data_IF_314614901550
#
_entry.id   IF_314614901550
#
_cell.length_a   1.000
_cell.length_b   1.000
_cell.length_c   1.000
_cell.angle_alpha   90.00
_cell.angle_beta   90.00
_cell.angle_gamma   90.00
#
_symmetry.space_group_name_H-M   'P 1'
#
loop_
_entity.id
_entity.type
_entity.pdbx_description
1 polymer ?
#
# COMPACT_ATOMS: atom_id res chain seq x y z
N UNK A 1 -35.07 -57.54 6.71
CA UNK A 1 -33.85 -57.85 6.07
C UNK A 1 -33.33 -56.25 6.50
N UNK A 2 -33.14 -55.58 7.95
CA UNK A 2 -32.73 -54.22 7.51
C UNK A 2 -31.43 -54.19 7.25
N UNK A 3 -30.98 -52.75 6.92
CA UNK A 3 -29.24 -52.55 6.56
C UNK A 3 -29.29 -51.55 7.55
N UNK A 4 -28.49 -51.28 8.47
CA UNK A 4 -27.90 -50.59 9.51
C UNK A 4 -26.55 -49.99 9.02
N UNK A 5 -26.87 -48.40 8.55
CA UNK A 5 -25.47 -48.11 7.67
C UNK A 5 -24.43 -47.35 8.92
N UNK A 6 -23.78 -47.60 9.26
CA UNK A 6 -23.27 -47.05 10.90
C UNK A 6 -22.12 -45.93 10.10
N UNK A 7 -22.17 -44.24 10.62
CA UNK A 7 -21.46 -43.50 9.91
C UNK A 7 -20.14 -43.13 10.97
N UNK A 8 -19.16 -42.81 10.34
CA UNK A 8 -18.07 -42.96 11.36
C UNK A 8 -17.23 -41.32 11.12
N UNK A 9 -17.92 -40.30 11.83
CA UNK A 9 -17.69 -39.28 12.21
C UNK A 9 -15.87 -39.26 11.91
N UNK A 10 -15.07 -38.90 11.62
CA UNK A 10 -13.87 -38.09 11.67
C UNK A 10 -13.40 -36.94 11.72
N UNK A 11 -13.21 -36.41 12.97
CA UNK A 11 -12.69 -35.21 13.11
C UNK A 11 -11.35 -34.54 12.99
N UNK A 12 -11.23 -33.40 12.65
CA UNK A 12 -9.77 -33.11 11.87
C UNK A 12 -8.96 -32.58 13.01
N UNK A 13 -7.50 -33.12 13.39
CA UNK A 13 -6.80 -32.54 14.57
C UNK A 13 -6.40 -30.63 13.92
N UNK A 14 -6.41 -30.25 14.81
CA UNK A 14 -6.18 -28.52 14.38
C UNK A 14 -5.08 -28.72 15.21
N UNK A 15 -3.88 -28.46 14.63
CA UNK A 15 -2.14 -28.24 14.48
C UNK A 15 -2.13 -26.69 15.13
N UNK A 16 -2.22 -26.32 16.40
CA UNK A 16 -1.88 -25.25 16.91
C UNK A 16 -0.44 -24.91 16.93
N UNK A 17 -0.25 -24.02 15.99
CA UNK A 17 1.29 -23.20 15.59
C UNK A 17 1.84 -22.17 16.54
N UNK A 18 2.50 -22.27 17.61
CA UNK A 18 2.79 -21.46 18.66
C UNK A 18 3.68 -19.99 18.17
N UNK A 19 3.38 -19.35 18.30
CA UNK A 19 4.30 -18.08 17.53
C UNK A 19 5.29 -17.34 18.89
N UNK A 20 6.25 -17.75 19.01
CA UNK A 20 7.55 -17.18 19.74
C UNK A 20 7.62 -15.55 19.27
N UNK A 21 7.61 -14.93 19.84
CA UNK A 21 7.87 -13.35 19.72
C UNK A 21 9.34 -13.66 20.79
N UNK A 22 10.42 -12.78 20.21
CA UNK A 22 12.02 -12.52 20.32
C UNK A 22 12.17 -11.09 20.59
N UNK A 23 12.95 -10.36 21.71
CA UNK A 23 12.69 -9.14 21.45
C UNK A 23 14.37 -8.89 20.86
N UNK A 24 14.95 -8.56 19.63
CA UNK A 24 16.19 -8.23 19.70
C UNK A 24 16.33 -6.68 19.20
N UNK A 25 18.11 -6.10 20.11
CA UNK A 25 18.21 -4.95 20.26
C UNK A 25 19.46 -4.82 19.19
N UNK A 26 19.54 -3.77 18.02
CA UNK A 26 20.53 -3.63 17.74
C UNK A 26 20.81 -2.25 17.70
N UNK A 27 21.98 -2.01 18.02
CA UNK A 27 22.68 -0.71 18.21
C UNK A 27 23.16 0.20 16.90
N UNK A 28 22.05 0.95 16.49
CA UNK A 28 22.53 1.87 15.34
C UNK A 28 23.22 2.98 15.66
N UNK A 29 23.77 3.68 15.22
CA UNK A 29 24.08 4.84 15.62
C UNK A 29 23.58 5.69 14.08
N UNK A 30 22.86 7.21 14.69
CA UNK A 30 22.75 8.08 13.49
C UNK A 30 24.25 8.85 12.97
N UNK A 31 24.60 8.94 12.16
CA UNK A 31 26.06 9.52 11.55
C UNK A 31 25.76 10.83 11.13
N UNK A 32 24.46 11.62 11.45
CA UNK A 32 23.53 12.66 11.12
C UNK A 32 23.40 13.72 12.49
N UNK A 33 22.99 13.28 13.27
CA UNK A 33 22.92 13.49 14.99
C UNK A 33 23.69 13.19 15.85
N UNK A 34 24.17 12.28 15.59
CA UNK A 34 24.98 11.69 17.19
C UNK A 34 24.12 11.49 17.86
N UNK A 35 22.91 11.29 17.99
CA UNK A 35 22.13 10.90 19.24
C UNK A 35 21.93 9.30 19.03
N UNK A 36 21.90 8.63 20.46
CA UNK A 36 21.60 7.47 20.34
C UNK A 36 19.86 7.02 20.28
N UNK A 37 19.85 6.66 19.04
CA UNK A 37 18.24 5.99 18.22
C UNK A 37 18.02 4.73 18.74
N UNK A 38 17.08 4.58 20.08
CA UNK A 38 16.88 3.06 20.84
C UNK A 38 15.41 2.84 19.61
N UNK A 39 14.97 2.31 18.41
CA UNK A 39 14.46 1.49 17.99
C UNK A 39 14.22 -0.06 18.64
N UNK A 40 12.65 -0.03 18.81
CA UNK A 40 12.29 -1.67 19.68
C UNK A 40 11.78 -2.22 18.74
N UNK A 41 12.38 -3.02 18.07
CA UNK A 41 12.01 -3.66 16.72
C UNK A 41 11.02 -4.74 16.92
N UNK A 42 9.51 -4.92 16.85
CA UNK A 42 9.14 -6.01 16.85
C UNK A 42 8.31 -7.15 15.51
N UNK A 43 9.60 -7.60 14.87
CA UNK A 43 9.52 -8.45 13.57
C UNK A 43 9.46 -9.81 14.23
N UNK A 44 7.85 -9.98 13.62
CA UNK A 44 7.59 -11.51 13.61
C UNK A 44 8.91 -12.01 12.58
N UNK A 45 9.90 -12.78 13.11
CA UNK A 45 10.50 -13.62 12.41
C UNK A 45 9.53 -14.44 11.74
N UNK A 46 9.33 -14.72 9.74
CA UNK A 46 9.08 -15.65 9.41
C UNK A 46 9.82 -16.19 9.12
N UNK A 47 10.00 -17.71 10.14
CA UNK A 47 10.96 -18.98 9.09
C UNK A 47 10.32 -19.14 7.95
N UNK A 48 11.10 -19.44 7.41
CA UNK A 48 10.87 -20.49 5.76
C UNK A 48 10.40 -21.76 6.27
N UNK A 49 9.20 -22.39 6.04
CA UNK A 49 8.88 -24.19 6.37
C UNK A 49 9.50 -24.39 5.19
N UNK A 50 10.68 -24.92 4.84
CA UNK A 50 11.14 -26.19 4.39
C UNK A 50 10.71 -27.17 4.20
N UNK A 51 10.11 -27.51 2.37
CA UNK A 51 9.97 -28.71 1.96
C UNK A 51 9.57 -28.66 0.60
N UNK A 52 10.73 -28.76 -0.62
CA UNK A 52 10.76 -29.49 -1.76
C UNK A 52 10.27 -28.23 -2.95
N UNK A 53 11.22 -27.53 -3.35
CA UNK A 53 11.95 -27.35 -4.52
C UNK A 53 12.99 -26.57 -4.58
N UNK A 54 13.90 -27.57 -5.33
CA UNK A 54 15.60 -26.75 -5.65
C UNK A 54 15.49 -25.89 -6.41
N UNK A 55 14.75 -24.42 -6.30
CA UNK A 55 15.04 -23.36 -6.83
C UNK A 55 15.43 -22.19 -6.33
N UNK A 56 16.82 -22.10 -5.63
CA UNK A 56 17.09 -20.58 -5.39
C UNK A 56 16.81 -19.92 -3.90
N UNK A 57 17.95 -20.14 -3.14
CA UNK A 57 18.22 -19.37 -2.29
C UNK A 57 17.35 -17.66 -2.36
N UNK A 58 17.33 -17.51 -1.47
CA UNK A 58 16.27 -16.14 -1.17
C UNK A 58 16.30 -15.31 -2.31
N UNK A 59 15.79 -15.15 -2.58
CA UNK A 59 15.69 -13.90 -4.14
C UNK A 59 15.55 -12.55 -3.85
N UNK A 60 15.94 -12.14 -2.53
CA UNK A 60 16.05 -11.19 -1.74
C UNK A 60 17.43 -11.22 -0.92
N UNK A 61 17.96 -10.00 -1.46
CA UNK A 61 19.54 -9.86 -0.50
C UNK A 61 18.98 -9.66 0.88
N UNK A 62 19.73 -9.41 1.56
CA UNK A 62 20.31 -8.72 3.13
C UNK A 62 19.53 -7.38 2.80
N UNK A 63 20.25 -6.44 1.99
CA UNK A 63 19.85 -5.07 1.47
C UNK A 63 18.99 -4.80 1.16
N UNK A 64 18.02 -5.57 0.55
CA UNK A 64 16.64 -5.45 -0.18
C UNK A 64 15.95 -6.03 0.81
N UNK A 65 15.60 -6.65 1.73
CA UNK A 65 15.39 -6.66 3.49
C UNK A 65 15.11 -5.63 4.14
N UNK A 66 16.14 -5.55 3.91
CA UNK A 66 16.16 -4.10 5.21
C UNK A 66 15.43 -2.48 4.33
N UNK A 67 15.64 -2.53 2.99
CA UNK A 67 14.80 -1.51 2.36
C UNK A 67 13.38 -2.05 2.40
N UNK A 68 13.14 -3.25 1.95
CA UNK A 68 11.75 -3.29 2.37
C UNK A 68 10.74 -3.13 4.10
N UNK A 69 12.07 -3.69 4.54
CA UNK A 69 11.33 -3.63 6.11
C UNK A 69 11.16 -2.07 6.38
N UNK A 70 12.02 -1.27 5.40
CA UNK A 70 12.73 0.15 6.44
C UNK A 70 11.10 1.11 5.46
N UNK A 71 10.77 0.55 3.85
CA UNK A 71 9.55 0.81 3.64
C UNK A 71 8.51 0.39 4.58
N UNK A 72 8.31 -0.63 4.67
CA UNK A 72 7.19 -1.19 5.09
C UNK A 72 6.84 -0.37 6.39
N UNK A 73 7.87 -0.03 7.70
CA UNK A 73 7.95 0.51 8.77
C UNK A 73 7.34 1.78 8.27
N UNK A 74 7.92 2.40 7.50
CA UNK A 74 7.57 4.27 7.11
C UNK A 74 6.10 4.12 6.95
N UNK A 75 5.42 3.47 5.95
CA UNK A 75 4.25 3.32 6.16
C UNK A 75 3.31 2.91 6.88
N UNK A 76 3.70 1.48 7.93
CA UNK A 76 3.02 1.12 9.05
C UNK A 76 3.32 2.54 10.25
N UNK A 77 3.64 3.36 10.25
CA UNK A 77 3.84 4.22 11.31
C UNK A 77 3.11 5.98 10.70
N UNK A 78 3.14 5.69 8.90
CA UNK A 78 2.71 6.89 9.02
C UNK A 78 1.24 6.96 7.95
N UNK A 79 1.36 5.49 7.05
CA UNK A 79 -0.17 5.22 6.29
C UNK A 79 -1.50 5.51 6.51
N UNK A 80 -1.48 5.98 7.96
CA UNK A 80 -2.57 6.28 8.42
C UNK A 80 -3.84 5.11 8.61
N UNK A 81 -3.45 4.09 8.51
CA UNK A 81 -4.05 2.93 8.99
C UNK A 81 -4.45 3.09 10.41
N UNK A 82 -3.76 3.27 11.00
CA UNK A 82 -4.39 3.65 12.86
C UNK A 82 -5.18 4.88 12.82
N UNK A 83 -5.20 5.71 11.38
CA UNK A 83 -6.22 6.93 11.69
C UNK A 83 -7.82 6.03 11.15
N UNK A 84 -7.69 5.62 9.98
CA UNK A 84 -8.47 4.77 9.27
C UNK A 84 -9.88 3.57 10.57
N UNK A 85 -8.57 3.03 11.57
CA UNK A 85 -9.20 2.15 12.59
C UNK A 85 -9.60 3.43 13.63
N UNK A 86 -9.36 4.79 13.73
CA UNK A 86 -9.94 5.30 14.80
C UNK A 86 -11.14 5.77 13.89
N UNK A 87 -11.23 6.44 12.81
CA UNK A 87 -12.27 6.63 12.37
C UNK A 87 -13.39 5.26 12.14
N UNK A 88 -13.08 4.18 11.21
CA UNK A 88 -14.07 3.45 12.03
C UNK A 88 -15.35 3.18 13.09
N UNK A 89 -13.65 3.15 14.07
CA UNK A 89 -14.48 2.92 15.94
C UNK A 89 -15.21 4.65 15.75
N UNK A 90 -15.31 5.48 16.06
CA UNK A 90 -15.77 6.73 16.15
C UNK A 90 -17.04 6.44 15.25
N UNK A 91 -17.27 6.06 14.02
CA UNK A 91 -18.50 5.63 12.84
C UNK A 91 -18.86 4.77 13.91
N UNK A 92 -18.20 3.48 14.44
CA UNK A 92 -19.34 2.19 15.00
C UNK A 92 -20.15 2.65 16.14
N UNK A 93 -19.30 4.03 17.18
CA UNK A 93 -19.98 4.37 18.65
C UNK A 93 -21.01 5.14 17.99
N UNK A 94 -21.33 5.81 17.15
CA UNK A 94 -22.56 6.40 16.51
C UNK A 94 -24.00 5.46 16.39
N UNK A 95 -25.06 6.01 16.60
CA UNK A 95 -26.38 5.23 16.34
C UNK A 95 -26.38 4.83 14.48
N UNK A 96 -26.96 4.00 14.18
CA UNK A 96 -27.12 3.90 12.63
C UNK A 96 -27.11 4.88 11.62
N UNK A 97 -27.95 5.44 11.88
CA UNK A 97 -28.47 6.81 10.87
C UNK A 97 -27.59 7.79 11.09
N UNK A 98 -26.49 8.04 12.18
CA UNK A 98 -26.02 9.23 11.96
C UNK A 98 -24.22 8.61 11.56
N UNK A 99 -23.92 7.55 11.25
CA UNK A 99 -22.67 6.95 10.53
C UNK A 99 -22.33 7.45 9.32
N UNK A 100 -21.01 7.59 8.99
CA UNK A 100 -20.81 7.75 7.55
C UNK A 100 -21.56 9.32 6.93
N UNK A 101 -21.85 10.33 7.78
CA UNK A 101 -21.89 11.43 7.19
C UNK A 101 -21.63 12.25 6.31
N UNK A 102 -21.45 12.97 4.80
CA UNK A 102 -20.73 13.59 3.88
C UNK A 102 -19.62 13.94 4.65
N UNK A 103 -20.17 14.93 5.78
CA UNK A 103 -18.73 15.73 6.49
C UNK A 103 -17.99 15.03 6.54
N UNK A 104 -18.52 14.05 7.48
CA UNK A 104 -17.63 12.69 8.12
C UNK A 104 -16.82 12.45 7.27
N UNK A 105 -17.31 11.70 6.30
CA UNK A 105 -16.63 10.71 4.96
C UNK A 105 -15.56 12.12 4.31
N UNK A 106 -16.30 13.23 3.96
CA UNK A 106 -15.30 14.20 3.27
C UNK A 106 -13.90 14.84 4.02
N UNK A 107 -14.42 14.72 5.74
CA UNK A 107 -12.98 15.31 6.68
C UNK A 107 -11.70 14.15 6.13
N UNK A 108 -12.37 12.62 6.68
CA UNK A 108 -12.12 11.56 6.85
C UNK A 108 -10.94 11.43 5.64
N UNK A 109 -11.58 11.48 4.06
CA UNK A 109 -11.07 11.14 2.55
C UNK A 109 -9.73 12.37 2.70
N UNK A 110 -10.31 13.72 3.25
CA UNK A 110 -8.97 15.21 3.13
C UNK A 110 -7.76 14.38 4.52
N UNK A 111 -8.35 13.96 5.47
CA UNK A 111 -7.26 13.77 6.46
C UNK A 111 -5.97 12.71 5.75
N UNK A 112 -6.90 11.68 5.20
CA UNK A 112 -5.94 10.46 4.90
C UNK A 112 -4.89 10.90 3.61
N UNK A 113 -5.73 12.16 2.67
CA UNK A 113 -4.04 11.98 1.52
C UNK A 113 -3.04 12.78 2.56
N UNK A 114 -3.27 14.00 3.19
CA UNK A 114 -2.40 14.32 4.09
C UNK A 114 -1.31 13.65 5.07
N UNK A 115 -1.91 12.29 5.61
CA UNK A 115 -1.47 11.00 6.21
C UNK A 115 -0.30 10.52 5.35
N UNK A 116 -1.22 9.97 3.93
CA UNK A 116 0.01 10.03 2.99
C UNK A 116 1.05 10.73 2.57
N UNK A 117 0.69 11.83 2.09
CA UNK A 117 1.75 12.55 2.16
C UNK A 117 2.86 13.14 2.90
N UNK A 118 2.61 12.80 4.27
CA UNK A 118 3.65 12.60 5.81
C UNK A 118 4.60 11.09 5.03
N UNK A 119 4.13 9.92 4.64
CA UNK A 119 4.78 9.07 4.36
C UNK A 119 5.83 9.48 3.17
N UNK A 120 5.45 10.06 2.18
CA UNK A 120 6.78 10.66 1.34
C UNK A 120 7.51 11.32 2.23
N UNK A 121 6.92 12.54 2.58
CA UNK A 121 7.59 13.15 2.99
C UNK A 121 8.77 12.64 4.51
N UNK A 122 8.56 11.92 4.78
CA UNK A 122 9.67 11.14 5.87
C UNK A 122 10.11 10.13 5.26
N UNK A 123 10.13 9.89 3.99
CA UNK A 123 10.83 8.54 2.92
C UNK A 123 12.48 9.07 3.53
N UNK A 124 13.07 8.09 2.93
CA UNK A 124 14.78 8.45 3.15
C UNK A 124 15.17 8.54 1.57
N UNK A 125 14.58 7.71 0.61
CA UNK A 125 15.19 8.11 -0.56
C UNK A 125 14.03 9.12 -1.32
N UNK A 126 13.33 9.51 -0.63
CA UNK A 126 13.09 11.30 -0.97
C UNK A 126 13.42 12.66 -0.95
N UNK A 127 14.55 12.28 1.00
CA UNK A 127 15.22 13.22 1.46
C UNK A 127 16.73 12.65 0.80
N UNK A 128 16.71 11.79 0.00
CA UNK A 128 17.91 11.87 -0.79
C UNK A 128 17.96 12.57 -1.92
N UNK A 129 16.83 13.46 -2.68
CA UNK A 129 16.69 13.68 -3.68
C UNK A 129 17.68 15.17 -3.38
N UNK A 130 18.00 16.14 -4.06
CA UNK A 130 17.39 17.69 -4.20
C UNK A 130 16.12 18.47 -3.69
N UNK A 131 16.58 19.80 -2.61
CA UNK A 131 15.24 20.01 -2.25
C UNK A 131 14.19 20.81 -3.35
N UNK A 132 15.05 21.01 -4.21
CA UNK A 132 14.06 21.56 -5.44
C UNK A 132 13.35 19.88 -6.68
N UNK A 133 13.64 19.18 -6.81
CA UNK A 133 13.67 17.63 -7.23
C UNK A 133 12.46 17.13 -6.18
N UNK A 134 12.68 16.91 -4.75
CA UNK A 134 11.47 16.37 -4.02
C UNK A 134 10.74 17.19 -3.86
N UNK A 135 10.85 18.27 -4.04
CA UNK A 135 9.44 19.20 -3.98
C UNK A 135 8.49 18.56 -5.47
N UNK A 136 8.99 18.93 -6.76
CA UNK A 136 8.67 18.66 -7.80
C UNK A 136 7.89 17.61 -8.25
N UNK A 137 8.84 16.41 -7.54
CA UNK A 137 8.47 14.71 -7.57
C UNK A 137 7.08 14.40 -6.48
N UNK A 138 7.33 15.56 -5.63
CA UNK A 138 5.93 15.15 -4.45
C UNK A 138 4.57 16.07 -5.05
N UNK A 139 4.98 17.35 -5.63
CA UNK A 139 3.99 18.11 -5.96
C UNK A 139 3.53 17.31 -7.00
N UNK A 140 3.93 16.84 -8.19
CA UNK A 140 3.79 16.17 -9.67
C UNK A 140 3.09 14.79 -9.46
N UNK A 141 3.34 13.96 -8.55
CA UNK A 141 3.30 12.51 -7.66
C UNK A 141 1.78 12.21 -6.65
N UNK A 142 2.48 13.47 -5.69
CA UNK A 142 1.25 13.02 -4.65
C UNK A 142 -0.26 12.94 -5.04
N UNK A 143 -0.63 13.92 -5.52
CA UNK A 143 -2.22 13.37 -6.17
C UNK A 143 -2.75 12.40 -6.88
N UNK A 144 -1.72 11.77 -7.78
CA UNK A 144 -1.95 10.63 -8.26
C UNK A 144 -1.99 9.29 -7.17
N UNK A 145 -1.00 9.39 -6.74
CA UNK A 145 -0.32 8.46 -5.58
C UNK A 145 -1.41 8.04 -4.40
N UNK A 146 -1.61 9.82 -3.78
CA UNK A 146 -2.76 9.87 -3.06
C UNK A 146 -3.89 8.95 -3.07
N UNK A 147 -4.39 9.20 -4.19
CA UNK A 147 -6.00 9.18 -5.11
C UNK A 147 -5.28 6.96 -4.87
N UNK A 148 -4.85 6.28 -5.70
CA UNK A 148 -4.22 5.31 -5.79
C UNK A 148 -4.06 4.64 -4.21
N UNK A 149 -2.95 5.02 -3.32
CA UNK A 149 -3.25 4.60 -2.16
C UNK A 149 -4.19 4.76 -1.30
N UNK A 150 -5.69 5.61 -1.59
CA UNK A 150 -6.30 5.87 -0.81
C UNK A 150 -7.45 4.81 -1.52
N UNK A 151 -7.57 4.19 -2.94
CA UNK A 151 -8.19 3.38 -2.66
C UNK A 151 -7.81 1.53 -2.43
N UNK A 152 -6.46 1.85 -2.19
CA UNK A 152 -6.25 0.45 -1.38
C UNK A 152 -6.20 0.69 0.19
N UNK A 153 -6.31 1.56 1.20
CA UNK A 153 -7.14 2.17 2.11
C UNK A 153 -8.42 1.42 2.00
N UNK A 154 -9.44 1.87 1.38
CA UNK A 154 -10.75 1.68 1.29
C UNK A 154 -10.90 0.63 0.87
N UNK A 155 -10.24 -0.57 0.18
CA UNK A 155 -10.33 -2.01 -0.02
C UNK A 155 -10.09 -2.24 1.18
N UNK A 156 -9.00 -2.56 1.84
CA UNK A 156 -7.97 -3.26 2.60
C UNK A 156 -9.46 -2.97 4.15
N UNK A 157 -10.23 -2.10 4.45
CA UNK A 157 -11.10 -1.89 5.47
C UNK A 157 -12.80 -2.23 4.76
N UNK A 158 -13.01 -2.78 3.70
CA UNK A 158 -14.07 -2.62 2.95
C UNK A 158 -15.09 -1.55 2.46
N UNK A 159 -15.09 -0.75 3.19
CA UNK A 159 -15.46 0.51 2.77
C UNK A 159 -16.01 0.99 1.92
N UNK A 160 -15.85 0.53 1.04
CA UNK A 160 -17.38 0.24 0.11
C UNK A 160 -18.13 -0.45 0.22
N UNK A 161 -18.03 -1.46 0.99
CA UNK A 161 -18.97 -2.42 1.99
C UNK A 161 -20.14 -1.67 1.85
N UNK A 162 -19.52 -0.62 2.67
CA UNK A 162 -20.87 0.31 3.89
C UNK A 162 -21.50 0.91 3.19
N UNK A 163 -23.15 0.74 2.77
CA UNK A 163 -24.13 1.57 1.97
C UNK A 163 -24.02 3.05 1.97
N UNK A 164 -24.07 3.18 3.65
CA UNK A 164 -23.90 4.59 3.92
C UNK A 164 -22.53 4.90 3.98
N UNK A 165 -21.83 4.86 3.42
CA UNK A 165 -20.00 5.15 3.07
C UNK A 165 -20.19 5.41 1.48
N UNK A 166 -20.69 4.16 0.83
CA UNK A 166 -20.55 4.41 -1.00
C UNK A 166 -21.46 5.69 -0.99
N UNK A 167 -22.70 5.86 -0.70
CA UNK A 167 -23.65 7.32 -0.56
C UNK A 167 -22.83 8.33 -0.56
N UNK A 168 -22.02 8.65 0.61
CA UNK A 168 -21.55 9.42 1.02
C UNK A 168 -19.86 9.79 -0.02
N UNK A 169 -19.45 8.88 -0.76
CA UNK A 169 -18.56 8.93 -1.54
C UNK A 169 -18.79 9.58 -2.92
N UNK A 170 -20.37 8.87 -3.29
CA UNK A 170 -20.99 9.40 -4.44
C UNK A 170 -21.05 10.92 -4.34
N UNK A 171 -21.25 11.52 -3.10
CA UNK A 171 -21.78 12.75 -3.10
C UNK A 171 -20.57 13.67 -3.19
N UNK A 172 -19.13 13.18 -2.54
CA UNK A 172 -17.99 13.77 -2.91
C UNK A 172 -17.30 13.62 -3.68
N UNK A 173 -17.14 12.63 -4.75
CA UNK A 173 -16.37 12.00 -6.03
C UNK A 173 -17.28 12.30 -7.41
N UNK A 174 -18.43 12.55 -6.98
CA UNK A 174 -20.00 11.57 -8.12
C UNK A 174 -19.63 10.39 -8.28
N UNK A 175 -20.95 9.58 -8.37
CA UNK A 175 -21.43 8.71 -8.73
C UNK A 175 -20.63 7.91 -10.08
N UNK A 176 -20.91 8.55 -10.58
CA UNK A 176 -19.45 7.24 -12.30
C UNK A 176 -17.86 7.18 -11.42
N UNK A 177 -17.82 8.31 -10.48
CA UNK A 177 -16.05 7.95 -9.91
C UNK A 177 -16.16 6.80 -8.96
N UNK A 178 -17.12 7.29 -8.10
CA UNK A 178 -17.12 5.99 -7.03
C UNK A 178 -17.52 4.67 -7.25
N UNK A 179 -18.22 4.77 -8.27
CA UNK A 179 -18.40 3.22 -8.95
C UNK A 179 -17.28 2.59 -9.49
N UNK A 180 -16.88 3.65 -10.44
CA UNK A 180 -15.31 3.32 -10.55
C UNK A 180 -14.33 2.62 -9.99
N UNK A 181 -14.40 3.46 -8.14
CA UNK A 181 -13.27 3.35 -7.26
C UNK A 181 -13.73 1.55 -6.79
N UNK A 182 -14.57 1.40 -6.74
CA UNK A 182 -15.37 0.44 -5.93
C UNK A 182 -14.78 -0.95 -7.67
N UNK A 183 -15.39 -0.75 -8.37
CA UNK A 183 -14.93 -1.71 -9.66
C UNK A 183 -13.32 -1.95 -9.60
N UNK A 184 -12.58 -0.93 -8.98
CA UNK A 184 -11.06 -0.51 -9.15
C UNK A 184 -10.85 -1.92 -8.02
N UNK A 185 -10.86 -1.48 -6.62
CA UNK A 185 -11.06 -1.87 -5.22
C UNK A 185 -11.71 -3.41 -5.52
N UNK A 186 -12.21 -3.69 -6.44
CA UNK A 186 -12.47 -5.40 -6.15
C UNK A 186 -11.43 -5.87 -6.98
N UNK A 187 -10.55 -5.63 -7.85
CA UNK A 187 -10.14 -6.21 -8.58
C UNK A 187 -8.59 -6.01 -7.83
N UNK A 188 -8.53 -5.07 -6.81
CA UNK A 188 -6.69 -4.75 -6.60
C UNK A 188 -6.17 -6.03 -5.67
N UNK A 189 -5.12 -6.60 -5.47
CA UNK A 189 -4.32 -7.53 -4.69
C UNK A 189 -4.46 -7.16 -3.15
N UNK A 190 -4.58 -8.19 -2.40
CA UNK A 190 -5.10 -7.35 -0.73
C UNK A 190 -3.71 -7.96 -0.19
N UNK A 191 -2.57 -7.71 -0.86
CA UNK A 191 -1.11 -7.90 -0.10
C UNK A 191 -0.47 -6.57 0.04
N UNK A 192 -1.02 -6.31 1.50
CA UNK A 192 -0.25 -4.65 1.88
C UNK A 192 1.07 -4.56 1.83
N UNK A 193 1.94 -5.55 1.65
CA UNK A 193 3.59 -5.32 1.38
C UNK A 193 3.93 -5.23 -0.22
N UNK A 194 2.83 -5.59 -0.79
CA UNK A 194 2.88 -5.58 -2.17
C UNK A 194 2.74 -3.85 -2.87
N UNK A 195 1.23 -3.79 -2.64
CA UNK A 195 0.94 -2.47 -2.26
C UNK A 195 1.71 -1.36 -2.27
N UNK A 196 2.17 -0.96 -1.05
CA UNK A 196 3.29 -0.55 -0.63
C UNK A 196 4.58 0.32 -1.62
N UNK A 197 5.00 -1.05 -2.65
CA UNK A 197 6.02 -1.15 -3.02
C UNK A 197 5.55 -0.56 -4.62
N UNK A 198 4.34 -0.64 -5.18
CA UNK A 198 3.77 0.12 -5.91
C UNK A 198 3.80 1.72 -5.77
N UNK A 199 3.25 1.94 -4.31
CA UNK A 199 3.08 3.50 -4.11
C UNK A 199 4.60 3.73 -4.09
N UNK A 200 5.66 3.53 -3.92
CA UNK A 200 6.91 4.08 -3.69
C UNK A 200 6.93 3.95 -5.39
N UNK A 201 7.12 2.99 -6.17
CA UNK A 201 7.16 3.38 -7.84
C UNK A 201 6.31 4.38 -8.50
N UNK A 202 4.83 4.16 -8.16
CA UNK A 202 4.54 5.55 -8.56
C UNK A 202 4.56 7.28 -8.04
N UNK A 203 5.49 7.16 -6.69
CA UNK A 203 5.76 8.09 -6.16
C UNK A 203 7.05 8.99 -6.71
N UNK A 204 8.17 7.50 -7.03
CA UNK A 204 9.40 8.17 -8.01
C UNK A 204 9.34 8.21 -9.30
N UNK A 205 7.81 8.15 -9.75
CA UNK A 205 7.87 7.70 -11.22
C UNK A 205 8.31 9.28 -11.88
N UNK A 206 8.93 8.77 -13.43
CA UNK A 206 9.62 10.02 -13.87
C UNK A 206 8.22 10.59 -14.71
N UNK A 207 7.03 9.83 -14.97
CA UNK A 207 5.94 10.30 -15.64
C UNK A 207 4.59 11.09 -15.07
N UNK A 208 4.75 12.29 -15.50
CA UNK A 208 3.70 13.19 -14.79
C UNK A 208 2.12 12.82 -14.89
N UNK A 209 2.04 12.11 -14.08
CA UNK A 209 0.64 11.96 -13.80
C UNK A 209 -0.32 13.17 -13.32
N UNK A 210 0.00 14.02 -12.93
CA UNK A 210 -0.86 15.08 -12.76
C UNK A 210 -0.94 15.39 -14.08
N UNK A 211 -2.52 15.07 -14.70
CA UNK A 211 -3.31 15.29 -16.16
C UNK A 211 -2.20 16.68 -16.71
N UNK A 212 -1.87 16.94 -17.50
CA UNK A 212 -1.12 18.07 -18.62
C UNK A 212 -1.96 19.63 -18.21
N UNK A 213 -1.40 19.81 -16.75
CA UNK A 213 -1.77 21.17 -16.79
C UNK A 213 -0.81 22.16 -17.40
N UNK A 214 -1.44 22.47 -18.19
CA UNK A 214 -0.63 23.84 -19.45
C UNK A 214 0.14 24.83 -19.16
N UNK A 215 0.28 24.65 -17.95
CA UNK A 215 0.74 26.55 -17.25
C UNK A 215 2.16 25.53 -16.51
N UNK A 216 2.29 23.99 -16.34
CA UNK A 216 3.39 23.56 -15.43
C UNK A 216 4.51 22.41 -16.26
N UNK A 217 5.29 23.06 -17.13
CA UNK A 217 6.38 22.32 -17.40
C UNK A 217 7.65 22.11 -16.68
N UNK A 218 7.36 21.74 -15.38
CA UNK A 218 8.32 21.50 -14.45
C UNK A 218 8.88 20.79 -14.30
N UNK A 219 10.34 20.42 -15.17
CA UNK A 219 10.84 19.35 -15.30
C UNK A 219 12.01 18.60 -14.55
N UNK A 220 12.43 17.84 -13.80
CA UNK A 220 13.44 17.32 -12.89
C UNK A 220 14.32 17.92 -13.25
N UNK A 221 15.54 18.56 -12.38
CA UNK A 221 16.88 18.96 -12.57
C UNK A 221 17.83 17.77 -12.60
N UNK A 222 17.61 16.74 -11.90
CA UNK A 222 18.16 15.36 -12.18
C UNK A 222 17.22 14.27 -11.69
N UNK A 223 17.00 13.61 -13.12
CA UNK A 223 16.00 12.37 -13.81
C UNK A 223 17.05 11.36 -13.20
N UNK A 224 19.12 11.72 -13.61
CA UNK A 224 19.72 10.72 -13.31
C UNK A 224 20.00 10.22 -11.31
N UNK A 225 18.96 11.11 -10.82
CA UNK A 225 18.44 10.65 -9.41
C UNK A 225 17.80 10.36 -8.92
N UNK A 226 16.21 10.26 -9.66
CA UNK A 226 15.53 9.84 -9.30
C UNK A 226 14.99 8.35 -10.02
N UNK A 227 15.49 8.20 -11.24
CA UNK A 227 14.96 7.12 -12.04
C UNK A 227 15.75 5.58 -11.20
N UNK A 228 17.15 5.51 -10.36
CA UNK A 228 17.92 4.82 -9.67
C UNK A 228 16.90 4.66 -9.08
N UNK A 229 16.38 5.03 -8.14
CA UNK A 229 15.73 4.87 -7.10
C UNK A 229 13.76 4.20 -7.56
N UNK A 230 13.18 4.78 -8.56
CA UNK A 230 12.41 3.54 -9.11
C UNK A 230 12.84 2.59 -9.63
N UNK A 231 13.62 2.04 -10.28
CA UNK A 231 14.18 0.99 -11.09
C UNK A 231 14.21 0.04 -9.47
N UNK A 232 15.32 0.85 -8.27
CA UNK A 232 15.45 0.29 -7.14
C UNK A 232 14.33 -0.58 -6.75
N UNK A 233 13.22 0.32 -6.53
CA UNK A 233 11.63 -0.14 -6.04
C UNK A 233 10.97 -1.38 -7.21
N UNK A 234 11.48 -0.97 -8.31
CA UNK A 234 10.93 -2.26 -9.20
C UNK A 234 11.29 -3.07 -9.27
N UNK A 235 12.75 -3.58 -8.83
CA UNK A 235 13.43 -4.78 -9.07
C UNK A 235 13.06 -5.39 -7.70
N UNK A 236 12.87 -4.44 -6.09
CA UNK A 236 12.37 -5.01 -5.26
C UNK A 236 10.72 -5.66 -5.66
N UNK A 237 10.18 -5.11 -6.24
CA UNK A 237 8.77 -5.17 -6.47
C UNK A 237 9.04 -6.94 -7.19
N UNK A 238 9.69 -6.97 -8.16
CA UNK A 238 9.62 -8.36 -8.98
C UNK A 238 10.06 -9.45 -7.85
N UNK A 239 10.92 -9.05 -7.16
CA UNK A 239 11.67 -10.19 -6.35
C UNK A 239 10.97 -10.48 -4.83
N UNK A 240 10.19 -9.27 -4.42
CA UNK A 240 9.01 -9.44 -3.86
C UNK A 240 7.89 -10.55 -4.24
N UNK A 241 7.87 -10.21 -5.25
CA UNK A 241 6.47 -11.04 -5.99
C UNK A 241 7.12 -12.87 -6.07
N UNK A 242 8.02 -12.66 -6.72
CA UNK A 242 8.75 -14.17 -7.14
C UNK A 242 9.27 -14.87 -5.82
N UNK A 243 9.35 -14.33 -4.63
CA UNK A 243 9.71 -15.02 -3.31
C UNK A 243 8.17 -15.06 -2.94
N UNK A 244 6.97 -14.57 -2.70
CA UNK A 244 6.36 -14.66 -2.03
C UNK A 244 5.28 -15.56 -2.72
N UNK A 245 4.88 -15.48 -4.17
CA UNK A 245 3.99 -16.27 -4.92
C UNK A 245 4.64 -17.21 -6.16
N UNK A 246 5.88 -16.87 -6.07
CA UNK A 246 6.44 -17.99 -7.09
C UNK A 246 6.45 -17.50 -8.47
N UNK A 247 7.30 -17.78 -9.79
CA UNK A 247 7.24 -17.16 -11.20
C UNK A 247 5.93 -17.02 -11.70
N UNK A 248 4.86 -18.14 -12.04
CA UNK A 248 3.45 -18.25 -12.56
C UNK A 248 2.74 -16.62 -11.96
N UNK A 249 2.46 -16.88 -10.91
CA UNK A 249 1.63 -16.45 -9.59
C UNK A 249 1.88 -14.54 -9.81
N UNK A 250 3.62 -14.34 -9.78
CA UNK A 250 4.34 -12.99 -10.05
C UNK A 250 3.48 -12.34 -10.86
N UNK A 251 3.59 -13.03 -12.06
CA UNK A 251 3.33 -12.93 -13.53
C UNK A 251 2.21 -12.30 -13.50
N UNK A 252 0.88 -12.78 -13.09
CA UNK A 252 -0.42 -12.95 -12.69
C UNK A 252 -0.96 -11.53 -11.82
N UNK A 253 -0.04 -10.93 -10.54
CA UNK A 253 -0.23 -10.14 -9.88
C UNK A 253 0.38 -8.92 -10.31
N UNK A 254 1.72 -9.28 -11.01
CA UNK A 254 1.96 -7.54 -11.78
C UNK A 254 1.09 -7.53 -12.72
N UNK A 255 0.70 -8.35 -13.49
CA UNK A 255 0.09 -8.05 -15.06
C UNK A 255 -1.66 -7.48 -14.48
N UNK A 256 -2.20 -7.97 -13.12
CA UNK A 256 -3.20 -7.22 -12.39
C UNK A 256 -2.93 -5.92 -12.23
N UNK A 257 -2.30 -5.64 -11.67
CA UNK A 257 -1.75 -4.52 -11.35
C UNK A 257 -1.52 -3.32 -11.94
N UNK A 258 -0.83 -3.41 -13.61
CA UNK A 258 -0.65 -2.81 -14.65
C UNK A 258 -2.39 -2.36 -15.13
N UNK A 259 -2.59 -3.44 -15.71
CA UNK A 259 -4.31 -3.18 -15.75
C UNK A 259 -5.09 -2.08 -15.27
N UNK A 260 -5.13 -2.12 -13.54
CA UNK A 260 -5.87 -1.23 -12.55
C UNK A 260 -5.07 -0.21 -12.96
N UNK A 261 -3.86 0.37 -12.84
CA UNK A 261 -2.81 1.52 -13.07
C UNK A 261 -3.52 1.94 -14.05
N UNK A 262 -3.55 1.26 -15.46
CA UNK A 262 -4.03 2.04 -16.88
C UNK A 262 -5.53 2.00 -16.71
N UNK A 263 -6.57 1.49 -15.88
CA UNK A 263 -7.90 1.99 -15.87
C UNK A 263 -7.65 3.41 -14.98
N UNK A 264 -6.83 3.13 -13.91
CA UNK A 264 -7.08 4.92 -13.10
C UNK A 264 -6.42 5.66 -13.99
N UNK A 265 -5.53 5.12 -14.62
CA UNK A 265 -5.04 6.54 -15.54
C UNK A 265 -5.83 7.21 -16.18
N UNK A 266 -6.68 5.90 -17.12
CA UNK A 266 -7.91 6.74 -17.94
C UNK A 266 -9.02 7.09 -17.60
N UNK A 267 -9.26 6.62 -16.51
CA UNK A 267 -10.21 7.36 -15.93
C UNK A 267 -10.13 8.63 -15.56
N UNK A 268 -8.75 8.83 -14.83
CA UNK A 268 -8.41 10.02 -14.69
C UNK A 268 -8.22 11.27 -15.95
N UNK A 269 -7.57 10.32 -17.04
CA UNK A 269 -7.72 11.65 -18.26
C UNK A 269 -9.26 11.67 -18.68
N UNK A 270 -10.16 11.23 -18.65
CA UNK A 270 -11.21 11.04 -19.03
C UNK A 270 -12.22 12.40 -18.40
N UNK A 271 -12.09 12.33 -17.02
CA UNK A 271 -12.48 13.49 -15.61
C UNK A 271 -12.52 14.57 -16.07
N UNK A 272 -10.75 14.78 -16.23
CA UNK A 272 -10.26 16.08 -16.87
C UNK A 272 -10.39 16.82 -18.03
N UNK A 273 -11.09 15.84 -19.13
CA UNK A 273 -11.65 16.26 -20.14
C UNK A 273 -13.19 16.65 -20.57
N UNK A 274 -13.97 15.97 -19.71
CA UNK A 274 -15.08 16.68 -19.05
C UNK A 274 -15.28 17.71 -18.23
#
# INVERSE_FOLDING_TARGET
MEITVTEESTEPHILSSSVKRQKNTIPCECKICGAPARYSYYGAIIQPTSSSLEFDQSTLSMNQWNLLSNLVHCFDENSGYAFVERFLKEQNRLPIKFRFKYSSVNNFVTSMKRQLQLVFEKNLDFLSLSSHDFTILLRTTIEYTSNVAGMFILCQYNLFDYPPFHESAEMIFQPSAANFTKRVIDQLDPDNTFIKLILSILAFSIIHYTVYRKDVHINLTNIKATLPIQDMYTDLTWRYLLYKYGYHQAVIHFSNLLRCLFSVTGTIVEAHES
#
